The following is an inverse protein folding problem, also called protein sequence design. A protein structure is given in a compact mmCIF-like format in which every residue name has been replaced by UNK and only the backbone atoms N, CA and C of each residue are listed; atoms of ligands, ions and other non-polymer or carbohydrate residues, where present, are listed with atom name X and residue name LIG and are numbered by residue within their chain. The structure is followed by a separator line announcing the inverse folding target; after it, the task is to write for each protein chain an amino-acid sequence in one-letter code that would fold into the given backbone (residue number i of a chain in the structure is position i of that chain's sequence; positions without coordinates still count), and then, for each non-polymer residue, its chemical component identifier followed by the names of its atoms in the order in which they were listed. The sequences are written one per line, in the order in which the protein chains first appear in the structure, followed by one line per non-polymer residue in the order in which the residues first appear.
data_IF_193398586960
#
_entry.id   IF_193398586960
#
_cell.length_a   1.000
_cell.length_b   1.000
_cell.length_c   1.000
_cell.angle_alpha   90.00
_cell.angle_beta   90.00
_cell.angle_gamma   90.00
#
_symmetry.space_group_name_H-M   'P 1'
#
loop_
_entity.id
_entity.type
_entity.pdbx_description
1 polymer ?
#
# COMPACT_ATOMS: atom_id res chain seq x y z
N UNK A 1 -17.20 1.71 -6.64
CA UNK A 1 -17.35 3.44 -5.36
C UNK A 1 -15.98 3.28 -4.62
N UNK A 2 -16.00 4.68 -4.49
CA UNK A 2 -14.30 4.93 -3.84
C UNK A 2 -14.82 5.00 -2.13
N UNK A 3 -13.69 4.25 -1.75
CA UNK A 3 -13.26 4.19 -0.53
C UNK A 3 -13.11 5.80 0.09
N UNK A 4 -13.99 6.01 1.42
CA UNK A 4 -14.15 7.61 1.97
C UNK A 4 -13.81 7.05 3.34
N UNK A 5 -12.68 8.04 3.59
CA UNK A 5 -12.08 8.07 5.12
C UNK A 5 -11.97 9.43 5.49
N UNK A 6 -12.30 9.74 6.59
CA UNK A 6 -12.47 11.23 7.38
C UNK A 6 -10.88 11.39 7.79
N UNK A 7 -10.40 12.09 7.71
CA UNK A 7 -8.84 13.10 8.86
C UNK A 7 -9.25 12.44 10.48
N UNK A 8 -7.95 11.76 10.29
CA UNK A 8 -8.19 11.40 11.92
C UNK A 8 -7.94 9.35 11.71
N UNK A 9 -8.23 9.38 10.45
CA UNK A 9 -8.58 7.46 10.35
C UNK A 9 -7.17 7.16 10.07
N UNK A 10 -7.09 5.81 10.38
CA UNK A 10 -6.22 4.63 9.95
C UNK A 10 -6.78 4.00 9.07
N UNK A 11 -6.02 4.57 7.86
CA UNK A 11 -6.26 3.42 6.73
C UNK A 11 -5.35 2.14 6.38
N UNK A 12 -5.78 1.30 6.31
CA UNK A 12 -5.10 0.03 5.82
C UNK A 12 -5.29 -0.08 3.99
N UNK A 13 -4.23 0.13 3.65
CA UNK A 13 -3.82 -0.26 2.18
C UNK A 13 -3.23 -1.51 2.09
N UNK A 14 -4.26 -2.64 1.53
CA UNK A 14 -3.71 -3.90 1.49
C UNK A 14 -3.32 -4.11 -0.39
N UNK A 15 -2.67 -5.06 -0.30
CA UNK A 15 -2.46 -5.81 -2.22
C UNK A 15 -3.85 -6.42 -2.44
N UNK A 16 -4.29 -5.77 -3.63
CA UNK A 16 -5.72 -6.57 -3.92
C UNK A 16 -5.39 -7.90 -4.42
N UNK A 17 -4.45 -8.27 -5.17
CA UNK A 17 -3.64 -9.55 -5.37
C UNK A 17 -2.42 -9.95 -4.67
N UNK A 18 -2.05 -10.80 -3.83
CA UNK A 18 -0.98 -10.83 -3.14
C UNK A 18 0.15 -11.73 -4.54
N UNK A 19 1.32 -11.22 -4.47
CA UNK A 19 2.46 -11.49 -5.06
C UNK A 19 2.72 -12.46 -5.12
N UNK A 20 2.92 -13.17 -6.95
CA UNK A 20 2.68 -14.07 -7.09
C UNK A 20 4.01 -14.79 -7.85
N UNK A 21 4.57 -15.91 -7.94
CA UNK A 21 5.77 -15.66 -8.70
C UNK A 21 5.40 -15.96 -10.13
N UNK A 22 6.35 -16.62 -11.06
CA UNK A 22 6.21 -16.62 -12.56
C UNK A 22 5.12 -18.02 -12.93
N UNK A 23 5.28 -18.98 -12.24
CA UNK A 23 4.48 -19.74 -12.11
C UNK A 23 2.58 -19.65 -11.52
N UNK A 24 2.41 -18.77 -11.17
CA UNK A 24 1.31 -18.17 -10.22
C UNK A 24 0.91 -18.64 -9.21
N UNK A 25 2.02 -18.73 -8.09
CA UNK A 25 1.97 -19.34 -7.11
C UNK A 25 2.44 -18.32 -6.04
N UNK A 26 1.73 -18.30 -5.10
CA UNK A 26 1.79 -17.01 -3.87
C UNK A 26 2.80 -17.08 -3.46
N UNK A 27 3.94 -15.83 -3.62
CA UNK A 27 5.38 -16.10 -3.20
C UNK A 27 5.38 -14.26 -2.27
N UNK A 28 6.81 -14.24 -1.40
CA UNK A 28 6.73 -13.61 -0.94
C UNK A 28 8.18 -12.50 -1.84
N UNK A 29 7.88 -11.38 -2.20
CA UNK A 29 9.16 -10.70 -2.32
C UNK A 29 10.42 -10.51 -1.41
N UNK A 30 11.51 -9.87 -1.83
CA UNK A 30 12.38 -9.77 -1.07
C UNK A 30 12.36 -8.13 -0.51
N UNK A 31 11.73 -7.27 -1.20
CA UNK A 31 11.48 -6.15 -0.97
C UNK A 31 9.81 -5.87 -1.03
N UNK A 32 9.33 -5.63 -0.39
CA UNK A 32 8.13 -4.95 -0.82
C UNK A 32 7.56 -3.02 0.11
N UNK A 33 7.94 -2.58 -1.19
CA UNK A 33 7.60 -1.01 -0.67
C UNK A 33 6.30 -0.42 -1.14
N UNK A 34 5.33 0.00 -0.43
CA UNK A 34 4.00 1.09 -0.42
C UNK A 34 4.46 2.35 -0.80
N UNK A 35 4.60 3.30 -1.49
CA UNK A 35 4.60 4.34 -2.32
C UNK A 35 3.07 5.30 -2.29
N UNK A 36 3.22 5.90 -1.02
CA UNK A 36 1.89 6.41 -0.96
C UNK A 36 1.86 8.10 -0.97
N UNK A 37 0.90 8.87 -1.82
CA UNK A 37 1.13 10.03 -2.33
C UNK A 37 -0.19 10.85 -1.74
N UNK A 38 0.08 11.63 -1.07
CA UNK A 38 -0.79 12.49 -0.25
C UNK A 38 -1.60 13.64 -0.98
N UNK A 39 -2.55 14.42 -1.23
CA UNK A 39 -3.22 15.56 -1.58
C UNK A 39 -1.98 16.36 -1.19
N UNK A 40 -1.13 16.84 -2.65
CA UNK A 40 -0.72 17.94 -2.44
C UNK A 40 1.15 17.89 -1.61
N UNK A 41 0.90 16.84 -0.88
CA UNK A 41 2.57 16.66 -0.67
C UNK A 41 2.99 15.52 -1.34
N UNK A 42 4.53 15.33 -1.01
CA UNK A 42 5.57 14.34 -1.35
C UNK A 42 5.29 13.04 -1.93
N UNK A 43 5.56 12.18 -2.69
CA UNK A 43 5.21 10.85 -2.50
C UNK A 43 5.71 10.13 -1.00
N UNK A 44 5.93 9.91 0.04
CA UNK A 44 5.99 8.61 0.82
C UNK A 44 5.95 7.61 0.93
N UNK A 45 7.18 6.14 0.82
CA UNK A 45 7.45 5.52 0.50
C UNK A 45 7.65 4.61 2.09
N UNK A 46 6.83 3.35 2.52
CA UNK A 46 6.81 3.05 3.60
C UNK A 46 7.59 0.83 3.06
N UNK A 47 8.56 0.39 3.62
CA UNK A 47 9.21 -0.56 3.90
C UNK A 47 8.83 -1.71 4.08
N UNK A 48 8.48 -3.01 3.71
CA UNK A 48 8.17 -4.21 4.98
C UNK A 48 9.39 -4.12 5.44
N UNK A 49 9.64 -4.50 6.66
CA UNK A 49 10.66 -4.66 7.61
C UNK A 49 11.56 -3.54 8.03
N UNK A 50 11.77 -2.59 7.09
CA UNK A 50 11.84 -1.00 7.55
C UNK A 50 11.07 -0.44 8.93
N UNK A 51 9.90 -0.32 7.74
CA UNK A 51 8.72 0.37 8.76
C UNK A 51 7.31 -0.43 9.09
N UNK A 52 7.46 0.04 10.51
CA UNK A 52 6.44 -0.37 11.40
C UNK A 52 5.31 -0.53 11.22
N UNK A 53 4.81 0.47 9.74
CA UNK A 53 3.36 0.71 9.08
C UNK A 53 3.12 -0.92 8.23
N UNK A 54 4.25 -1.24 7.96
CA UNK A 54 3.95 -2.77 6.94
C UNK A 54 4.15 -3.82 7.56
N UNK A 55 3.02 -4.58 7.34
CA UNK A 55 2.32 -5.83 8.61
C UNK A 55 2.24 -6.94 7.10
N UNK A 56 3.19 -7.97 7.01
CA UNK A 56 2.98 -9.39 6.21
C UNK A 56 1.96 -10.01 6.61
N UNK A 57 0.37 -9.96 6.27
CA UNK A 57 -0.84 -11.07 6.45
C UNK A 57 -0.90 -11.91 5.91
N UNK A 58 -0.30 -12.75 5.05
CA UNK A 58 -0.10 -14.23 4.07
C UNK A 58 0.79 -13.77 3.18
N UNK A 59 1.40 -14.88 2.70
CA UNK A 59 2.52 -15.53 1.64
C UNK A 59 2.12 -14.69 0.43
N UNK A 60 2.61 -13.56 0.22
CA UNK A 60 2.51 -12.51 -1.28
C UNK A 60 1.58 -11.40 -0.70
N UNK A 61 1.00 -11.32 0.62
CA UNK A 61 0.18 -10.05 0.99
C UNK A 61 0.27 -9.62 2.00
N UNK A 62 0.36 -8.37 1.71
CA UNK A 62 1.03 -7.18 2.46
C UNK A 62 -0.21 -6.27 2.85
N UNK A 63 0.43 -5.66 3.96
CA UNK A 63 -0.91 -4.43 4.68
C UNK A 63 0.40 -3.19 4.85
N UNK A 64 -0.19 -2.00 5.01
CA UNK A 64 0.32 -0.94 5.00
C UNK A 64 -0.74 -0.41 5.97
N UNK A 65 -0.72 0.80 7.22
CA UNK A 65 -1.48 1.10 7.92
C UNK A 65 -1.12 2.83 7.90
N UNK A 66 -1.83 3.38 7.30
CA UNK A 66 -1.67 4.82 6.81
C UNK A 66 -2.40 6.03 7.90
N UNK A 67 -1.83 6.71 8.66
CA UNK A 67 -2.88 7.76 9.11
C UNK A 67 -3.12 8.84 8.08
N UNK A 68 -4.16 8.86 7.90
CA UNK A 68 -4.55 10.39 7.11
C UNK A 68 -4.61 11.40 7.74
N UNK A 69 -4.38 12.62 7.30
CA UNK A 69 -4.21 13.80 7.72
C UNK A 69 -4.80 14.98 6.94
N UNK A 70 -5.04 14.47 5.80
CA UNK A 70 -4.75 15.57 4.94
C UNK A 70 -6.00 15.41 4.09
N UNK A 71 -7.28 16.20 4.16
CA UNK A 71 -8.23 15.85 2.65
C UNK A 71 -7.96 15.82 1.51
N UNK A 72 -8.48 15.25 0.92
CA UNK A 72 -8.37 14.94 -0.49
C UNK A 72 -8.02 13.54 -1.08
N UNK A 73 -7.82 13.30 -2.49
CA UNK A 73 -7.36 12.17 -3.20
C UNK A 73 -6.20 11.32 -2.78
N UNK A 74 -6.03 10.29 -2.14
CA UNK A 74 -4.88 9.83 -1.99
C UNK A 74 -4.43 8.58 -3.03
N UNK A 75 -3.37 8.80 -3.81
CA UNK A 75 -3.23 7.59 -4.40
C UNK A 75 -2.10 6.58 -3.25
N UNK A 76 -2.30 5.26 -3.62
CA UNK A 76 -0.70 4.28 -3.63
C UNK A 76 -0.64 3.93 -4.65
N UNK A 77 0.57 3.42 -4.57
CA UNK A 77 1.19 2.25 -5.60
C UNK A 77 1.92 0.80 -4.30
N UNK A 78 2.11 0.19 -5.23
CA UNK A 78 3.17 -1.25 -4.25
C UNK A 78 3.73 -1.78 -4.95
N UNK A 79 4.67 -1.65 -4.76
CA UNK A 79 5.62 -2.78 -5.74
C UNK A 79 6.09 -3.28 -4.81
N UNK A 80 6.81 -5.06 -5.39
CA UNK A 80 7.50 -6.38 -5.05
C UNK A 80 9.03 -5.90 -5.84
N UNK A 81 9.61 -6.01 -4.99
CA UNK A 81 11.09 -6.59 -5.64
C UNK A 81 12.03 -7.86 -5.30
N UNK A 82 12.58 -8.55 -6.19
CA UNK A 82 13.21 -9.97 -5.99
C UNK A 82 14.05 -10.08 -6.88
N UNK A 83 15.35 -10.82 -5.95
CA UNK A 83 16.55 -11.20 -6.79
C UNK A 83 16.54 -11.97 -8.02
N UNK A 84 15.72 -12.85 -8.30
CA UNK A 84 15.79 -14.24 -8.60
C UNK A 84 14.57 -13.44 -10.69
N UNK A 85 14.58 -12.04 -10.04
CA UNK A 85 13.54 -11.75 -11.51
C UNK A 85 11.88 -12.31 -11.27
N UNK A 86 11.80 -12.73 -10.43
CA UNK A 86 10.17 -13.56 -9.83
C UNK A 86 9.12 -12.05 -9.81
N UNK A 87 8.34 -11.88 -10.43
CA UNK A 87 7.13 -10.87 -10.76
C UNK A 87 7.47 -10.15 -9.44
N UNK A 88 7.70 -8.33 -9.82
CA UNK A 88 7.71 -7.49 -9.41
C UNK A 88 6.30 -6.96 -9.68
N UNK A 89 5.42 -7.29 -8.92
CA UNK A 89 4.11 -7.26 -9.05
C UNK A 89 3.90 -5.61 -8.38
N UNK A 90 2.83 -5.06 -9.42
CA UNK A 90 2.60 -3.78 -9.06
C UNK A 90 1.09 -3.67 -8.86
N UNK A 91 0.75 -3.07 -7.74
CA UNK A 91 -0.91 -2.82 -7.19
C UNK A 91 -0.51 -1.26 -6.97
N UNK A 92 -1.82 -0.67 -7.36
CA UNK A 92 -1.83 0.75 -7.41
C UNK A 92 -3.63 0.95 -7.46
N UNK A 93 -3.82 1.94 -6.42
CA UNK A 93 -5.37 2.38 -6.17
C UNK A 93 -5.00 3.54 -5.57
N UNK A 94 -6.55 4.26 -5.66
CA UNK A 94 -6.48 5.75 -4.77
C UNK A 94 -7.59 5.29 -3.64
N UNK A 95 -7.87 6.40 -2.96
CA UNK A 95 -9.15 6.51 -1.61
C UNK A 95 -9.08 7.90 -1.19
N UNK A 96 -10.30 8.45 -1.08
CA UNK A 96 -11.05 9.83 -0.88
C UNK A 96 -10.79 9.70 0.70
N UNK A 97 -10.37 11.21 1.11
CA UNK A 97 -10.57 11.25 2.42
C UNK A 97 -11.07 12.60 2.43
N UNK A 98 -12.00 12.89 3.26
CA UNK A 98 -12.91 13.81 3.54
C UNK A 98 -12.38 14.96 4.88
N UNK A 99 -12.82 16.30 5.05
CA UNK A 99 -12.63 16.70 6.20
C UNK A 99 -13.76 16.13 7.39
N UNK A 100 -13.13 16.19 8.57
CA UNK A 100 -14.40 15.51 9.43
C UNK A 100 -15.22 16.39 9.64
N UNK A 101 -16.35 16.12 9.24
CA UNK A 101 -17.47 16.98 10.02
C UNK A 101 -18.06 16.58 11.50
N UNK A 102 -18.11 18.22 12.26
CA UNK A 102 -18.40 17.77 13.44
C UNK A 102 -19.99 17.63 13.53
#
# INVERSE_FOLDING_TARGET
MINTYEIGDRVRISTATPFQSTAGVAFDPDVVTFEVKEPGQDTVAYVYGTDDNVTKLATGDYACDVDVDTPGTWYYHITGEADDGENSGADQGYFSVLRKVV
#
